data_IF_346195376484
#
_entry.id   IF_346195376484
#
_cell.length_a   1.000
_cell.length_b   1.000
_cell.length_c   1.000
_cell.angle_alpha   90.00
_cell.angle_beta   90.00
_cell.angle_gamma   90.00
#
_symmetry.space_group_name_H-M   'P 1'
#
loop_
_entity.id
_entity.type
_entity.pdbx_description
1 polymer ?
#
# COMPACT_ATOMS: atom_id res chain seq x y z
N UNK A 1 4.32 22.11 -15.01
CA UNK A 1 2.80 21.70 -14.79
C UNK A 1 4.06 20.17 -14.50
N UNK A 2 4.98 19.22 -14.71
CA UNK A 2 4.97 18.23 -14.84
C UNK A 2 4.98 17.49 -13.30
N UNK A 3 5.14 18.53 -12.15
CA UNK A 3 5.27 18.18 -11.08
C UNK A 3 4.18 18.04 -10.25
N UNK A 4 3.03 18.97 -10.52
CA UNK A 4 1.82 18.32 -10.25
C UNK A 4 1.21 17.24 -10.69
N UNK A 5 1.33 17.10 -12.33
CA UNK A 5 0.52 15.70 -13.03
C UNK A 5 1.50 14.93 -12.17
N UNK A 6 2.26 14.70 -11.56
CA UNK A 6 3.33 13.19 -11.21
C UNK A 6 2.83 13.32 -9.90
N UNK A 7 2.42 14.24 -9.04
CA UNK A 7 1.88 14.12 -7.90
C UNK A 7 0.29 13.38 -7.66
N UNK A 8 -0.84 14.05 -8.76
CA UNK A 8 -1.73 13.89 -8.79
C UNK A 8 -1.86 11.93 -8.96
N UNK A 9 -1.10 11.35 -10.27
CA UNK A 9 -0.80 10.33 -10.75
C UNK A 9 -0.53 9.38 -8.88
N UNK A 10 0.78 9.61 -8.72
CA UNK A 10 1.18 9.33 -7.43
C UNK A 10 -0.10 8.98 -6.12
N UNK A 11 -1.03 10.28 -6.20
CA UNK A 11 -1.66 10.24 -5.25
C UNK A 11 -3.25 9.16 -5.75
N UNK A 12 -3.41 9.12 -6.73
CA UNK A 12 -4.02 7.77 -7.65
C UNK A 12 -3.61 6.49 -7.29
N UNK A 13 -2.43 6.18 -7.40
CA UNK A 13 -1.96 5.08 -7.46
C UNK A 13 -2.48 4.91 -5.88
N UNK A 14 -1.45 5.08 -4.93
CA UNK A 14 -2.02 4.92 -3.54
C UNK A 14 -3.33 4.92 -2.87
N UNK A 15 -3.84 5.43 -3.27
CA UNK A 15 -5.64 5.82 -3.17
C UNK A 15 -6.22 4.19 -3.15
N UNK A 16 -5.77 4.18 -4.76
CA UNK A 16 -6.57 2.85 -5.55
C UNK A 16 -6.47 1.33 -4.75
N UNK A 17 -5.15 1.62 -4.74
CA UNK A 17 -4.22 0.43 -3.80
C UNK A 17 -4.78 0.27 -2.68
N UNK A 18 -5.00 1.68 -1.68
CA UNK A 18 -5.59 1.68 -0.12
C UNK A 18 -6.90 1.29 -0.38
N UNK A 19 -7.76 1.87 -1.19
CA UNK A 19 -9.38 1.48 -1.47
C UNK A 19 -9.33 -0.07 -1.34
N UNK A 20 -8.48 -1.01 -2.54
CA UNK A 20 -8.59 -2.35 -2.94
C UNK A 20 -8.47 -3.01 -1.75
N UNK A 21 -7.29 -2.27 -0.91
CA UNK A 21 -7.36 -3.57 0.29
C UNK A 21 -8.20 -3.31 1.32
N UNK A 22 -8.38 -2.37 1.38
CA UNK A 22 -9.86 -1.79 2.64
C UNK A 22 -11.25 -2.35 1.94
N UNK A 23 -11.56 -2.41 0.74
CA UNK A 23 -12.76 -3.09 -0.09
C UNK A 23 -12.91 -4.53 -0.04
N UNK A 24 -11.28 -5.14 -0.12
CA UNK A 24 -11.30 -6.72 -0.01
C UNK A 24 -11.27 -7.05 1.56
N UNK A 25 -11.51 -6.62 2.61
CA UNK A 25 -11.53 -6.81 3.78
C UNK A 25 -10.53 -7.57 4.34
N UNK A 26 -9.42 -7.77 3.61
CA UNK A 26 -8.40 -8.98 3.57
C UNK A 26 -7.89 -9.27 4.60
N UNK A 27 -7.78 -8.34 5.61
CA UNK A 27 -7.33 -8.45 6.76
C UNK A 27 -7.87 -8.54 8.05
N UNK A 28 -9.28 -8.00 7.41
CA UNK A 28 -10.50 -8.42 8.79
C UNK A 28 -11.25 -9.63 8.88
N UNK A 29 -10.94 -10.37 7.87
CA UNK A 29 -11.79 -11.73 7.86
C UNK A 29 -11.19 -12.60 8.29
N UNK A 30 -9.85 -12.49 9.29
CA UNK A 30 -9.18 -13.74 9.56
C UNK A 30 -8.73 -13.37 11.08
N UNK A 31 -9.16 -14.92 11.77
CA UNK A 31 -9.38 -14.95 13.17
C UNK A 31 -8.10 -15.51 14.19
N UNK A 32 -6.78 -15.65 12.98
CA UNK A 32 -5.70 -16.14 13.31
C UNK A 32 -4.54 -15.22 13.41
N UNK A 33 -3.86 -14.68 14.52
CA UNK A 33 -2.61 -13.86 14.36
C UNK A 33 -1.62 -13.84 12.58
N UNK A 34 -1.22 -15.63 12.88
CA UNK A 34 -0.06 -16.08 11.85
C UNK A 34 -0.98 -15.71 10.15
N UNK A 35 -2.57 -15.81 10.01
CA UNK A 35 -2.91 -16.03 9.20
C UNK A 35 -2.90 -14.50 8.45
N UNK A 36 -3.20 -13.26 9.57
CA UNK A 36 -3.57 -12.33 9.17
C UNK A 36 -2.38 -11.43 8.94
N UNK A 37 -1.28 -11.92 9.33
CA UNK A 37 0.27 -11.88 8.94
C UNK A 37 0.76 -12.06 8.04
N UNK A 38 0.67 -13.19 7.92
CA UNK A 38 0.87 -14.15 6.36
C UNK A 38 0.19 -12.82 4.69
N UNK A 39 -1.43 -12.49 5.30
CA UNK A 39 -2.24 -11.84 4.29
C UNK A 39 -1.40 -10.47 4.31
N UNK A 40 -1.23 -9.65 4.95
CA UNK A 40 -0.38 -8.70 5.14
C UNK A 40 0.85 -8.33 4.46
N UNK A 41 1.81 -9.24 4.90
CA UNK A 41 3.02 -9.66 3.91
C UNK A 41 2.94 -10.02 2.30
N UNK A 42 2.15 -10.63 2.48
CA UNK A 42 1.66 -11.12 1.14
C UNK A 42 1.11 -9.39 0.40
N UNK A 43 -0.09 -8.65 0.80
CA UNK A 43 -0.24 -7.76 0.34
C UNK A 43 1.24 -6.70 0.48
N UNK A 44 2.19 -6.77 1.18
CA UNK A 44 3.12 -5.76 1.29
C UNK A 44 4.02 -6.18 -0.30
N UNK A 45 4.10 -7.57 -0.53
CA UNK A 45 4.91 -7.64 -1.73
C UNK A 45 4.08 -7.34 -3.12
N UNK A 46 2.89 -7.97 -3.40
CA UNK A 46 2.22 -7.64 -4.07
C UNK A 46 2.21 -5.69 -4.28
N UNK A 47 1.86 -4.98 -3.22
CA UNK A 47 2.13 -3.57 -3.46
C UNK A 47 3.62 -3.45 -3.57
N UNK A 48 4.61 -4.02 -3.74
CA UNK A 48 6.12 -3.85 -3.94
C UNK A 48 6.00 -3.70 -5.05
N UNK A 49 5.48 -5.32 -5.62
CA UNK A 49 5.71 -5.81 -7.29
C UNK A 49 4.82 -4.72 -7.91
N UNK A 50 3.68 -4.31 -7.37
CA UNK A 50 2.74 -3.26 -8.51
C UNK A 50 3.53 -1.79 -8.79
N UNK A 51 3.89 -1.47 -7.57
CA UNK A 51 4.93 -0.12 -7.41
C UNK A 51 5.83 -0.37 -8.45
N UNK A 52 6.29 -1.55 -8.74
CA UNK A 52 7.90 -1.76 -9.30
C UNK A 52 7.42 -2.00 -10.75
N UNK A 53 6.40 -2.45 -11.12
CA UNK A 53 5.87 -2.82 -12.33
C UNK A 53 5.51 -1.43 -12.78
N UNK A 54 4.78 -0.33 -11.86
CA UNK A 54 4.28 1.30 -12.44
C UNK A 54 5.68 2.16 -12.49
N UNK A 55 6.69 1.81 -11.68
CA UNK A 55 7.91 2.48 -11.86
C UNK A 55 8.35 2.59 -13.15
N UNK A 56 8.36 1.42 -14.00
CA UNK A 56 9.33 0.84 -15.20
C UNK A 56 8.18 1.79 -16.09
N UNK A 57 6.80 1.46 -16.14
CA UNK A 57 5.71 2.02 -16.72
C UNK A 57 6.13 3.42 -17.31
N UNK A 58 6.36 4.45 -15.96
CA UNK A 58 6.46 5.35 -15.69
C UNK A 58 7.64 5.73 -16.12
N UNK A 59 9.21 5.00 -15.91
CA UNK A 59 10.54 5.02 -16.72
C UNK A 59 10.40 5.04 -18.04
N UNK A 60 9.57 4.31 -19.18
CA UNK A 60 9.22 4.31 -20.33
C UNK A 60 8.53 5.36 -21.09
N UNK A 61 7.40 5.95 -20.02
CA UNK A 61 6.23 7.05 -20.86
C UNK A 61 6.56 8.23 -20.68
N UNK A 62 7.53 8.38 -19.05
CA UNK A 62 7.06 10.31 -18.77
C UNK A 62 8.98 10.17 -18.24
N UNK A 63 8.97 11.73 -18.44
CA UNK A 63 10.57 11.97 -18.00
C UNK A 63 10.84 11.48 -16.79
N UNK A 64 12.32 10.86 -16.06
CA UNK A 64 13.02 10.79 -15.62
C UNK A 64 12.20 11.21 -13.76
N UNK A 65 11.98 12.41 -13.68
CA UNK A 65 11.60 13.72 -12.53
C UNK A 65 10.47 12.73 -12.29
N UNK A 66 9.46 11.87 -12.75
CA UNK A 66 8.11 11.27 -12.55
C UNK A 66 8.42 10.00 -11.67
N UNK A 67 9.53 9.49 -12.09
CA UNK A 67 9.88 8.54 -11.54
C UNK A 67 10.55 8.11 -10.12
N UNK A 68 11.04 9.63 -9.91
CA UNK A 68 12.25 10.47 -8.48
C UNK A 68 10.74 10.20 -7.76
N UNK A 69 9.60 10.61 -8.05
CA UNK A 69 8.98 11.93 -7.40
C UNK A 69 7.96 10.56 -6.53
N UNK A 70 7.59 9.80 -7.49
CA UNK A 70 7.01 8.31 -7.21
C UNK A 70 7.65 7.54 -6.00
N UNK A 71 8.75 7.05 -6.49
CA UNK A 71 10.13 6.51 -5.15
C UNK A 71 9.96 7.01 -4.25
N UNK A 72 10.45 8.62 -3.96
CA UNK A 72 10.10 9.07 -2.90
C UNK A 72 9.19 8.86 -2.04
N UNK A 73 7.79 9.30 -2.73
CA UNK A 73 6.65 9.22 -1.83
C UNK A 73 5.96 7.94 -2.18
N UNK A 74 6.34 6.89 -2.57
CA UNK A 74 6.45 5.48 -1.95
C UNK A 74 6.79 4.62 -0.35
N UNK A 75 8.13 5.36 -0.40
CA UNK A 75 8.45 4.93 0.92
C UNK A 75 7.51 5.45 1.78
N UNK A 76 7.29 6.65 2.17
CA UNK A 76 6.57 7.40 3.08
C UNK A 76 5.36 6.46 3.00
N UNK A 77 4.43 6.60 1.91
CA UNK A 77 3.57 5.66 2.34
C UNK A 77 3.43 4.60 2.20
N UNK A 78 4.54 3.56 2.13
CA UNK A 78 4.47 1.97 2.50
C UNK A 78 4.76 2.32 3.95
N UNK A 79 5.38 3.43 4.67
CA UNK A 79 5.48 3.46 6.06
C UNK A 79 4.48 3.35 6.71
N UNK A 80 3.48 4.24 6.11
CA UNK A 80 2.27 4.67 6.65
C UNK A 80 0.87 3.32 6.78
N UNK A 81 1.08 2.47 5.71
CA UNK A 81 0.26 1.57 5.28
C UNK A 81 1.15 0.20 5.99
N UNK A 82 2.09 0.32 6.64
CA UNK A 82 2.42 -0.67 7.23
C UNK A 82 2.18 -0.63 9.22
N UNK A 83 2.22 0.71 8.93
CA UNK A 83 1.93 1.09 10.79
C UNK A 83 -0.09 1.01 10.61
N UNK A 84 -0.58 1.32 9.75
CA UNK A 84 -2.32 1.27 9.73
C UNK A 84 -2.57 -0.56 9.60
N UNK A 85 -2.10 -1.21 8.88
CA UNK A 85 -1.77 -2.53 9.20
C UNK A 85 -1.65 -3.40 10.50
N UNK A 86 -0.27 -2.56 11.00
CA UNK A 86 -0.05 -3.50 12.01
C UNK A 86 -1.01 -3.01 13.34
N UNK A 87 -1.45 -1.45 13.47
CA UNK A 87 -2.40 -0.98 14.04
C UNK A 87 -3.61 -1.87 13.79
N UNK A 88 -4.08 -2.81 12.53
CA UNK A 88 -5.31 -2.71 12.25
C UNK A 88 -5.37 -4.45 12.71
N UNK A 89 -4.09 -5.47 13.18
CA UNK A 89 -3.99 -6.52 13.28
C UNK A 89 -4.36 -6.47 15.08
N UNK A 90 -3.29 -5.23 15.91
CA UNK A 90 -3.66 -5.14 17.39
C UNK A 90 -5.11 -4.94 17.48
N UNK A 91 -5.45 -4.17 16.69
CA UNK A 91 -7.01 -3.64 16.84
C UNK A 91 -8.11 -5.28 17.20
N UNK A 92 -7.74 -5.86 15.81
CA UNK A 92 -8.29 -7.20 16.01
C UNK A 92 -8.36 -8.32 17.06
N UNK A 93 -6.96 -8.42 17.49
CA UNK A 93 -6.72 -9.06 18.53
C UNK A 93 -7.18 -8.44 19.97
N UNK A 94 -7.11 -7.27 19.97
CA UNK A 94 -7.80 -6.87 21.30
C UNK A 94 -9.29 -7.07 21.58
N UNK A 95 -9.91 -6.80 20.23
CA UNK A 95 -11.56 -7.00 20.31
C UNK A 95 -12.20 -8.73 20.14
N UNK A 96 -11.13 -9.47 19.80
CA UNK A 96 -11.41 -11.00 19.72
C UNK A 96 -11.19 -11.72 21.04
N UNK A 97 -10.34 -10.61 22.22
CA UNK A 97 -10.36 -11.56 23.52
C UNK A 97 -11.23 -10.99 24.40
N UNK A 98 -12.59 -10.15 24.11
CA UNK A 98 -13.68 -9.69 24.74
C UNK A 98 -15.18 -10.64 24.13
N UNK A 99 -14.91 -11.17 23.07
CA UNK A 99 -15.67 -12.46 22.81
C UNK A 99 -15.58 -13.44 23.01
#
# INVERSE_FOLDING_TARGET
MDLFLANVITVFFFVSAYLLVKKCRLIRQRTSYLSAFSVAAGLAVALLLVSFCFALILGAALPDIYVKTFAYKAVFVWLILAINWFWQMVKQQSGSNYA
#
